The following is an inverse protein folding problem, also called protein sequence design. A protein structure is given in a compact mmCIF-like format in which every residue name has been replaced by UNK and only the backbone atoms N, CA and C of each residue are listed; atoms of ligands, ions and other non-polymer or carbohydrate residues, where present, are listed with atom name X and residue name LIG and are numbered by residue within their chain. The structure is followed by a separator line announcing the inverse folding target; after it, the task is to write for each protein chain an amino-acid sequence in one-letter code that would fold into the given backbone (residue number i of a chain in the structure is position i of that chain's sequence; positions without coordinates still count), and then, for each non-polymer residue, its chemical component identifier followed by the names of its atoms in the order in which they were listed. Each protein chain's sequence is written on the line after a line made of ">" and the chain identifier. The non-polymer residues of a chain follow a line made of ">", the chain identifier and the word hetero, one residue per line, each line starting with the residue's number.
data_IF_062269994619
#
_entry.id   IF_062269994619
#
_cell.length_a   1.000
_cell.length_b   1.000
_cell.length_c   1.000
_cell.angle_alpha   90.00
_cell.angle_beta   90.00
_cell.angle_gamma   90.00
#
_symmetry.space_group_name_H-M   'P 1'
#
loop_
_entity.id
_entity.type
_entity.pdbx_description
1 polymer ?
#
# COMPACT_ATOMS: atom_id res chain seq x y z
N UNK A 1 -10.26 20.40 22.94
CA UNK A 1 -9.78 20.98 21.43
C UNK A 1 -8.26 21.68 21.52
N UNK A 2 -7.36 21.37 21.06
CA UNK A 2 -6.11 21.59 20.82
C UNK A 2 -6.26 22.93 20.15
N UNK A 3 -6.61 23.03 18.59
CA UNK A 3 -7.00 24.14 17.40
C UNK A 3 -7.85 23.53 16.97
N UNK A 4 -8.39 25.18 16.77
CA UNK A 4 -9.86 25.27 15.69
C UNK A 4 -9.30 25.80 14.41
N UNK A 5 -9.55 25.47 13.53
CA UNK A 5 -9.01 26.11 12.04
C UNK A 5 -10.59 26.39 11.68
N UNK A 6 -10.98 27.91 11.05
CA UNK A 6 -12.57 28.42 10.11
C UNK A 6 -11.77 28.41 9.01
N UNK A 7 -11.86 27.52 7.78
CA UNK A 7 -12.20 27.36 6.22
C UNK A 7 -13.08 28.60 5.77
N UNK A 8 -12.65 29.01 4.72
CA UNK A 8 -13.04 30.23 3.94
C UNK A 8 -14.32 29.31 3.46
N UNK A 9 -14.61 28.49 3.10
CA UNK A 9 -16.06 27.98 2.96
C UNK A 9 -17.29 27.85 4.14
N UNK A 10 -16.91 28.05 5.23
CA UNK A 10 -17.40 27.97 6.90
C UNK A 10 -17.12 26.87 7.43
N UNK A 11 -16.34 26.10 6.80
CA UNK A 11 -16.35 24.50 7.50
C UNK A 11 -15.10 25.28 9.28
N UNK A 12 -15.35 24.46 9.57
CA UNK A 12 -14.68 24.46 10.89
C UNK A 12 -13.94 22.68 11.12
N UNK A 13 -12.28 22.87 10.85
CA UNK A 13 -12.21 21.84 11.44
C UNK A 13 -11.20 21.67 12.72
N UNK A 14 -11.46 20.78 13.57
CA UNK A 14 -11.05 20.87 14.92
C UNK A 14 -10.33 19.91 15.29
N UNK A 15 -9.32 20.36 15.88
CA UNK A 15 -8.02 19.01 16.81
C UNK A 15 -8.22 19.10 17.66
N UNK A 16 -8.20 17.73 18.08
CA UNK A 16 -8.66 17.08 19.25
C UNK A 16 -7.82 15.84 19.70
N UNK A 17 -7.49 15.91 21.29
CA UNK A 17 -6.72 15.20 21.90
C UNK A 17 -7.77 14.26 22.62
N UNK A 18 -7.72 12.34 22.76
CA UNK A 18 -8.54 11.94 23.84
C UNK A 18 -7.93 11.97 25.31
N UNK A 19 -8.54 11.94 26.16
CA UNK A 19 -8.51 12.59 27.41
C UNK A 19 -8.21 11.10 28.09
N UNK A 20 -9.55 10.96 28.11
CA UNK A 20 -9.99 9.29 28.67
C UNK A 20 -10.99 8.59 28.18
N UNK A 21 -11.01 7.36 28.47
CA UNK A 21 -12.12 6.35 27.43
C UNK A 21 -13.60 6.53 28.36
N UNK A 22 -14.43 6.80 27.38
CA UNK A 22 -16.24 6.60 28.38
C UNK A 22 -16.62 5.60 27.26
N UNK A 23 -17.79 5.02 28.40
CA UNK A 23 -18.85 4.35 27.60
C UNK A 23 -20.12 5.23 27.39
N UNK A 24 -20.70 4.67 26.10
CA UNK A 24 -22.04 6.19 26.14
C UNK A 24 -22.66 5.07 26.63
N UNK A 25 -23.86 5.43 26.87
CA UNK A 25 -24.89 4.43 27.87
C UNK A 25 -25.93 4.82 27.17
N UNK A 26 -26.53 6.12 26.65
CA UNK A 26 -27.45 6.43 25.73
C UNK A 26 -26.85 7.60 25.66
N UNK A 27 -28.20 8.16 24.01
CA UNK A 27 -27.87 9.65 23.38
C UNK A 27 -29.63 10.22 23.90
N UNK A 28 -29.11 11.61 24.07
CA UNK A 28 -29.93 12.50 24.37
C UNK A 28 -30.74 13.12 22.89
N UNK A 29 -32.35 13.04 22.84
CA UNK A 29 -32.71 13.88 21.94
C UNK A 29 -32.58 14.93 21.58
N UNK A 30 -31.68 15.89 21.00
CA UNK A 30 -31.49 17.00 20.75
C UNK A 30 -31.40 17.75 19.39
N UNK A 31 -31.90 18.39 18.75
CA UNK A 31 -32.12 18.46 17.48
C UNK A 31 -31.07 18.99 16.60
N UNK A 32 -29.68 20.32 17.87
CA UNK A 32 -28.95 21.32 17.41
C UNK A 32 -27.49 20.21 17.07
N UNK A 33 -27.05 19.04 18.37
CA UNK A 33 -26.33 18.78 18.10
C UNK A 33 -25.89 17.11 19.19
N UNK A 34 -25.28 15.96 18.68
CA UNK A 34 -25.06 14.46 19.32
C UNK A 34 -24.75 14.97 21.03
N UNK A 35 -25.87 14.46 21.47
CA UNK A 35 -25.80 14.60 23.20
C UNK A 35 -25.29 13.74 23.89
N UNK A 36 -24.91 12.68 24.61
CA UNK A 36 -25.19 11.42 24.74
C UNK A 36 -24.37 11.42 26.37
N UNK A 37 -24.81 10.19 27.67
CA UNK A 37 -24.86 9.60 28.32
C UNK A 37 -23.72 8.95 28.68
N UNK A 38 -22.47 9.58 29.20
CA UNK A 38 -21.43 8.66 29.42
C UNK A 38 -20.25 8.57 30.54
N UNK A 39 -19.89 6.94 30.73
CA UNK A 39 -19.49 6.70 32.21
C UNK A 39 -17.95 6.65 32.00
N UNK A 40 -16.65 7.19 32.43
CA UNK A 40 -15.52 7.25 32.09
C UNK A 40 -15.12 5.69 32.79
N UNK A 41 -14.34 5.10 31.63
CA UNK A 41 -14.27 3.42 32.16
C UNK A 41 -12.31 4.01 32.60
N UNK A 42 -12.41 3.21 33.77
CA UNK A 42 -10.72 3.56 34.16
C UNK A 42 -9.97 1.79 33.73
N UNK A 43 -9.03 1.76 33.41
CA UNK A 43 -8.21 0.78 32.96
C UNK A 43 -7.86 -0.44 34.03
N UNK A 44 -7.54 -1.34 33.81
CA UNK A 44 -8.15 -2.11 34.78
C UNK A 44 -6.65 -2.78 35.15
N UNK A 45 -6.03 -3.08 36.28
CA UNK A 45 -4.71 -3.20 36.95
C UNK A 45 -4.28 -4.52 36.25
N UNK A 46 -3.16 -4.54 35.96
CA UNK A 46 -2.62 -5.79 34.86
C UNK A 46 -1.18 -5.74 35.31
N UNK A 47 -0.46 -7.02 35.46
CA UNK A 47 1.00 -7.58 35.76
C UNK A 47 2.04 -6.76 34.94
N UNK A 48 2.57 -5.44 35.25
CA UNK A 48 3.51 -4.71 34.82
C UNK A 48 4.48 -5.41 34.15
N UNK A 49 4.96 -6.12 34.12
CA UNK A 49 6.19 -7.28 33.18
C UNK A 49 6.03 -7.30 32.08
N UNK A 50 4.13 -8.58 32.39
CA UNK A 50 4.15 -8.94 30.92
C UNK A 50 3.38 -7.77 30.44
N UNK A 51 3.43 -6.59 30.52
CA UNK A 51 2.97 -5.39 30.04
C UNK A 51 4.13 -5.01 28.99
N UNK A 52 5.17 -4.56 29.92
CA UNK A 52 6.49 -4.08 29.22
C UNK A 52 6.73 -4.67 28.03
N UNK A 53 6.73 -6.28 28.20
CA UNK A 53 7.35 -7.04 27.36
C UNK A 53 6.25 -6.90 26.21
N UNK A 54 5.31 -6.91 26.16
CA UNK A 54 4.30 -6.60 25.31
C UNK A 54 4.16 -5.34 24.12
N UNK A 55 4.54 -4.26 25.26
CA UNK A 55 4.70 -3.40 24.58
C UNK A 55 6.28 -2.88 23.64
N UNK A 56 7.36 -3.66 24.44
CA UNK A 56 8.51 -3.54 23.82
C UNK A 56 8.13 -4.34 22.29
N UNK A 57 7.51 -5.26 22.30
CA UNK A 57 7.25 -6.13 20.84
C UNK A 57 6.23 -5.42 20.13
N UNK A 58 5.36 -4.52 20.38
CA UNK A 58 4.77 -3.66 19.75
C UNK A 58 5.61 -2.65 19.06
N UNK A 59 6.45 -2.10 19.67
CA UNK A 59 7.40 -1.06 19.61
C UNK A 59 8.46 -1.42 18.48
N UNK A 60 8.93 -2.80 18.51
CA UNK A 60 9.25 -3.53 17.40
C UNK A 60 9.28 -3.22 16.32
N UNK A 61 7.73 -4.16 16.43
CA UNK A 61 6.93 -4.77 15.44
C UNK A 61 6.45 -3.03 14.65
N UNK A 62 6.34 -2.27 14.90
CA UNK A 62 6.57 -0.50 14.64
C UNK A 62 7.04 -0.03 14.07
N UNK A 63 8.65 -0.27 14.14
CA UNK A 63 9.79 -0.05 13.61
C UNK A 63 9.76 -0.79 12.23
N UNK A 64 9.14 -1.92 12.05
CA UNK A 64 9.33 -2.83 11.11
C UNK A 64 7.88 -2.48 10.18
N UNK A 65 6.78 -1.92 10.41
CA UNK A 65 6.15 -1.33 9.76
C UNK A 65 6.02 -0.07 9.48
N UNK A 66 6.74 0.88 9.68
CA UNK A 66 7.08 2.26 9.60
C UNK A 66 8.00 2.10 8.10
N UNK A 67 9.33 1.04 8.85
CA UNK A 67 10.32 0.71 7.12
C UNK A 67 9.05 0.59 6.22
N UNK A 68 8.23 -0.21 6.24
CA UNK A 68 7.84 -0.27 5.01
C UNK A 68 6.74 0.60 4.24
N UNK A 69 5.99 1.64 5.57
CA UNK A 69 4.90 2.09 5.12
C UNK A 69 5.56 3.77 5.09
N UNK A 70 5.64 4.20 3.57
CA UNK A 70 6.63 5.31 3.55
C UNK A 70 5.25 6.38 3.82
N UNK A 71 4.07 5.88 3.82
CA UNK A 71 3.18 7.25 4.34
C UNK A 71 3.39 7.71 6.02
N UNK A 72 4.22 7.38 6.61
CA UNK A 72 4.74 7.58 7.98
C UNK A 72 5.78 7.83 8.00
N UNK A 73 6.00 9.63 8.39
CA UNK A 73 6.97 9.81 8.75
C UNK A 73 8.04 9.07 10.03
N UNK A 74 9.40 9.00 9.56
CA UNK A 74 10.62 7.82 10.57
C UNK A 74 10.32 9.31 11.85
N UNK A 75 9.88 9.91 11.96
CA UNK A 75 10.29 10.80 13.52
C UNK A 75 9.22 10.54 14.00
N UNK A 76 7.73 9.76 13.74
CA UNK A 76 6.52 9.22 15.09
C UNK A 76 7.54 8.30 15.68
N UNK A 77 8.58 7.23 14.87
CA UNK A 77 9.19 6.11 15.71
C UNK A 77 9.85 6.75 17.02
N UNK A 78 10.80 8.38 16.82
CA UNK A 78 11.07 8.59 17.69
C UNK A 78 10.12 8.89 19.20
N UNK A 79 9.14 9.55 18.70
CA UNK A 79 8.13 9.84 19.44
C UNK A 79 7.22 8.91 20.31
N UNK A 80 7.13 7.56 19.78
CA UNK A 80 6.57 6.68 20.06
C UNK A 80 7.84 6.14 21.41
N UNK A 81 8.77 5.64 20.77
CA UNK A 81 9.90 5.25 22.05
C UNK A 81 9.65 6.12 23.40
N UNK A 82 10.05 7.32 23.01
CA UNK A 82 9.72 8.40 24.22
C UNK A 82 8.11 8.22 25.02
N UNK A 83 7.44 7.19 24.76
CA UNK A 83 6.05 6.72 25.82
C UNK A 83 6.72 5.53 26.59
N UNK A 84 6.56 6.04 28.06
CA UNK A 84 6.58 4.91 28.95
C UNK A 84 5.24 3.91 29.45
N UNK A 85 4.40 4.84 29.41
CA UNK A 85 2.99 4.41 29.52
C UNK A 85 2.10 3.03 28.98
N UNK A 86 1.90 1.88 28.72
CA UNK A 86 1.36 0.87 27.98
C UNK A 86 0.27 0.89 27.00
N UNK A 87 -0.72 1.85 28.26
CA UNK A 87 -1.77 2.57 27.59
C UNK A 87 -2.03 3.32 26.61
N UNK A 88 -1.08 4.37 26.55
CA UNK A 88 -0.75 5.46 25.65
C UNK A 88 0.03 5.36 24.64
N UNK A 89 1.05 4.05 24.59
CA UNK A 89 1.37 3.67 23.82
C UNK A 89 0.95 3.12 22.74
N UNK A 90 -0.09 2.03 23.42
CA UNK A 90 -1.15 1.19 22.50
C UNK A 90 -2.24 2.28 21.50
N UNK A 91 -2.53 3.35 22.19
CA UNK A 91 -3.53 4.20 21.71
C UNK A 91 -2.72 4.69 20.31
N UNK A 92 -1.01 5.66 21.16
CA UNK A 92 -0.67 6.03 19.43
C UNK A 92 -0.28 5.57 18.67
N UNK A 93 0.24 4.28 18.89
CA UNK A 93 0.48 3.19 17.75
C UNK A 93 -0.96 2.83 16.85
N UNK A 94 -1.71 2.53 17.43
CA UNK A 94 -3.18 2.32 16.81
C UNK A 94 -3.54 3.77 15.79
N UNK A 95 -3.43 4.92 15.96
CA UNK A 95 -3.75 6.04 15.69
C UNK A 95 -3.01 6.17 14.12
N UNK A 96 -1.84 5.81 13.76
CA UNK A 96 -1.14 5.27 12.46
C UNK A 96 -1.22 4.44 11.97
N UNK A 97 -2.07 2.95 12.14
CA UNK A 97 -2.32 2.68 11.43
C UNK A 97 -3.29 2.35 10.31
N UNK A 98 -3.66 1.77 9.55
CA UNK A 98 -4.53 2.12 8.87
C UNK A 98 -5.69 1.32 9.12
N UNK A 99 -6.18 1.62 9.63
CA UNK A 99 -7.54 0.29 10.21
C UNK A 99 -9.03 0.77 10.20
N UNK A 100 -9.52 0.10 9.88
CA UNK A 100 -11.01 0.19 9.75
C UNK A 100 -11.65 0.80 10.68
N UNK A 101 -12.91 2.14 10.63
CA UNK A 101 -13.91 2.44 11.84
C UNK A 101 -13.93 1.00 12.80
N UNK A 102 -14.44 -0.13 11.98
CA UNK A 102 -14.76 -1.09 13.33
C UNK A 102 -13.84 -1.29 14.10
N UNK A 103 -12.66 -1.78 13.51
CA UNK A 103 -11.22 -2.50 13.98
C UNK A 103 -10.79 -1.07 15.22
N UNK A 104 -11.11 0.04 14.70
CA UNK A 104 -10.62 1.25 15.49
C UNK A 104 -11.70 1.23 16.87
N UNK A 105 -12.69 1.05 16.68
CA UNK A 105 -13.68 0.69 17.76
C UNK A 105 -13.41 -0.38 18.49
N UNK A 106 -13.22 -1.48 18.29
CA UNK A 106 -12.63 -2.45 18.91
C UNK A 106 -12.00 -2.53 19.66
N UNK A 107 -10.54 -1.64 19.21
CA UNK A 107 -9.22 -1.07 20.25
C UNK A 107 -10.25 -0.55 21.39
N UNK A 108 -10.82 0.63 20.95
CA UNK A 108 -11.45 1.36 22.04
C UNK A 108 -12.40 0.91 23.18
N UNK A 109 -13.00 -0.21 22.76
CA UNK A 109 -13.91 -0.71 23.42
C UNK A 109 -12.84 -1.49 24.71
N UNK A 110 -11.52 -2.23 23.94
CA UNK A 110 -10.93 -3.18 24.57
C UNK A 110 -10.03 -2.68 25.44
N UNK A 111 -10.60 -2.67 26.95
CA UNK A 111 -10.25 -2.12 28.26
C UNK A 111 -9.17 -2.52 29.14
N UNK A 112 -8.69 -3.72 28.37
CA UNK A 112 -7.37 -4.40 29.28
C UNK A 112 -6.19 -3.97 28.20
N UNK A 113 -5.29 -3.25 28.93
CA UNK A 113 -3.93 -3.04 28.22
C UNK A 113 -3.38 -3.85 27.22
N UNK A 114 -2.89 -5.08 28.05
CA UNK A 114 -2.51 -6.15 27.38
C UNK A 114 -3.05 -6.66 25.86
N UNK A 115 -4.70 -7.35 25.66
CA UNK A 115 -5.48 -7.57 25.21
C UNK A 115 -5.35 -6.46 24.07
N UNK A 116 -5.06 -4.96 23.81
CA UNK A 116 -4.87 -3.91 23.59
C UNK A 116 -4.09 -4.05 22.74
N UNK A 117 -2.87 -3.98 23.23
CA UNK A 117 -1.24 -4.31 23.27
C UNK A 117 -1.19 -5.80 21.84
N UNK A 118 -1.88 -6.61 22.15
CA UNK A 118 -1.96 -7.59 21.33
C UNK A 118 -2.38 -7.78 20.40
N UNK A 119 -4.13 -7.06 20.33
CA UNK A 119 -4.40 -6.65 19.30
C UNK A 119 -3.90 -5.82 18.11
N UNK A 120 -3.25 -4.83 18.18
CA UNK A 120 -2.13 -4.13 17.49
C UNK A 120 -1.03 -4.79 16.62
N UNK A 121 -0.59 -5.45 18.08
CA UNK A 121 0.44 -6.26 17.14
C UNK A 121 -0.01 -7.59 15.93
N UNK A 122 -1.40 -8.11 16.47
CA UNK A 122 -1.70 -8.75 15.53
C UNK A 122 -2.32 -7.64 13.86
N UNK A 123 -2.53 -6.91 14.15
CA UNK A 123 -3.06 -5.95 13.37
C UNK A 123 -1.74 -5.08 12.35
N UNK A 124 -0.85 -5.24 12.99
CA UNK A 124 0.78 -4.80 12.36
C UNK A 124 1.29 -5.30 11.69
N UNK A 125 1.36 -6.91 12.22
CA UNK A 125 1.71 -8.22 11.44
C UNK A 125 0.87 -8.55 9.82
N UNK A 126 -0.54 -8.60 10.42
CA UNK A 126 -1.27 -8.63 8.88
C UNK A 126 -1.00 -7.32 7.79
N UNK A 127 -0.71 -6.23 8.14
CA UNK A 127 -0.27 -5.36 7.30
C UNK A 127 1.19 -5.35 7.05
N UNK A 128 2.21 -5.70 7.63
CA UNK A 128 3.18 -5.75 7.37
C UNK A 128 3.27 -7.10 6.44
N UNK A 129 2.46 -8.08 6.58
CA UNK A 129 2.36 -9.18 5.42
C UNK A 129 1.64 -8.59 4.26
N UNK A 130 0.61 -7.75 4.12
CA UNK A 130 0.30 -7.26 2.72
C UNK A 130 1.15 -6.35 2.17
N UNK A 131 2.27 -5.16 2.70
CA UNK A 131 3.20 -4.54 2.36
C UNK A 131 4.55 -5.28 1.97
N UNK A 132 4.74 -6.23 2.07
CA UNK A 132 5.49 -7.10 1.69
C UNK A 132 5.42 -7.31 0.35
N UNK A 133 3.94 -8.21 0.40
CA UNK A 133 3.20 -8.58 -1.18
C UNK A 133 3.34 -7.63 -2.13
N UNK A 134 2.67 -6.55 -1.86
CA UNK A 134 2.73 -5.21 -2.51
C UNK A 134 4.24 -4.82 -2.87
N UNK A 135 5.40 -4.72 -2.29
CA UNK A 135 6.56 -4.59 -2.61
C UNK A 135 7.41 -5.37 -3.44
N UNK A 136 7.00 -6.58 -3.13
CA UNK A 136 7.61 -8.09 -4.28
C UNK A 136 7.15 -7.79 -5.32
N UNK A 137 5.10 -7.38 -5.34
CA UNK A 137 4.37 -7.57 -7.01
C UNK A 137 5.23 -6.04 -7.69
N UNK A 138 5.22 -4.54 -6.64
CA UNK A 138 5.95 -3.69 -7.18
C UNK A 138 7.22 -3.65 -8.18
N UNK A 139 8.38 -4.65 -7.23
CA UNK A 139 9.38 -5.19 -8.12
C UNK A 139 9.35 -5.47 -8.94
N UNK A 140 8.65 -7.37 -9.05
CA UNK A 140 8.32 -7.66 -9.86
C UNK A 140 7.98 -6.94 -11.50
N UNK A 141 6.69 -5.74 -11.02
CA UNK A 141 6.55 -5.06 -12.48
C UNK A 141 7.01 -3.83 -12.97
N UNK A 142 8.24 -3.90 -12.01
CA UNK A 142 9.07 -2.80 -12.41
C UNK A 142 10.20 -3.76 -13.10
N UNK A 143 10.67 -4.61 -13.12
CA UNK A 143 11.49 -5.58 -13.94
C UNK A 143 10.84 -5.80 -15.00
N UNK A 144 9.73 -6.13 -15.43
CA UNK A 144 9.20 -6.74 -16.22
C UNK A 144 8.70 -5.48 -17.75
N UNK A 145 8.53 -4.10 -16.90
CA UNK A 145 8.94 -2.87 -17.49
C UNK A 145 9.98 -2.65 -18.09
N UNK A 146 10.76 -3.10 -17.38
CA UNK A 146 12.12 -2.64 -17.70
C UNK A 146 12.94 -3.25 -19.01
N UNK A 147 12.61 -4.76 -18.64
CA UNK A 147 12.63 -5.32 -19.69
C UNK A 147 11.80 -5.02 -21.34
N UNK A 148 10.83 -4.71 -21.03
CA UNK A 148 9.80 -4.65 -22.39
C UNK A 148 10.33 -3.60 -22.97
N UNK A 149 10.97 -2.06 -22.37
CA UNK A 149 11.44 -1.16 -22.92
C UNK A 149 12.78 -1.40 -23.26
N UNK A 150 13.67 -2.14 -22.72
CA UNK A 150 14.94 -2.53 -23.31
C UNK A 150 14.66 -3.91 -24.47
N UNK A 151 13.66 -4.41 -24.87
CA UNK A 151 12.83 -5.15 -25.67
C UNK A 151 12.90 -4.18 -27.10
N UNK A 152 11.85 -3.51 -26.94
CA UNK A 152 11.61 -2.19 -27.84
C UNK A 152 12.80 -1.84 -28.52
N UNK A 153 13.58 -1.26 -27.11
CA UNK A 153 14.71 -0.42 -27.76
C UNK A 153 15.82 -1.39 -28.64
N UNK A 154 15.71 -2.24 -28.10
CA UNK A 154 16.57 -3.11 -29.23
C UNK A 154 16.04 -3.63 -30.60
N UNK A 155 14.62 -3.66 -30.83
CA UNK A 155 14.02 -4.09 -31.99
C UNK A 155 13.80 -2.80 -32.65
N UNK A 156 14.38 -1.66 -32.27
CA UNK A 156 14.36 -0.44 -32.87
C UNK A 156 15.83 0.02 -33.32
N UNK A 157 16.85 -0.63 -32.60
CA UNK A 157 18.19 -0.43 -33.18
C UNK A 157 18.13 -1.75 -34.03
N UNK A 158 18.01 -2.75 -34.39
CA UNK A 158 18.10 -3.92 -35.73
C UNK A 158 16.95 -3.32 -36.60
N UNK A 159 15.75 -2.72 -36.29
CA UNK A 159 15.28 -1.97 -37.68
C UNK A 159 16.34 -1.12 -38.40
N UNK A 160 16.56 -0.47 -37.42
CA UNK A 160 17.66 0.23 -38.32
C UNK A 160 18.61 0.58 -38.56
N UNK A 161 18.98 -0.50 -38.08
CA UNK A 161 20.50 -1.16 -38.86
C UNK A 161 20.03 -2.04 -39.85
N UNK A 162 18.88 -2.68 -40.04
CA UNK A 162 18.26 -3.37 -41.12
C UNK A 162 18.66 -2.81 -42.15
N UNK A 163 17.87 -1.35 -41.79
CA UNK A 163 17.71 -0.24 -43.38
C UNK A 163 18.58 0.34 -43.62
N UNK A 164 20.09 0.24 -42.12
CA UNK A 164 21.06 0.93 -43.29
C UNK A 164 21.78 -0.36 -43.79
N UNK A 165 21.82 -0.93 -43.31
CA UNK A 165 22.21 -2.42 -44.56
C UNK A 165 22.01 -2.70 -45.75
N UNK A 166 20.82 -1.94 -46.35
CA UNK A 166 19.27 -2.25 -47.51
C UNK A 166 18.65 -3.25 -47.47
N UNK A 167 18.83 -3.86 -45.78
CA UNK A 167 17.90 -5.44 -45.96
C UNK A 167 16.16 -4.59 -45.74
N UNK A 168 16.06 -3.70 -45.82
CA UNK A 168 14.29 -3.07 -45.66
C UNK A 168 13.63 -3.00 -46.57
N UNK A 169 12.23 -3.68 -46.62
CA UNK A 169 11.16 -3.68 -47.51
C UNK A 169 11.22 -4.42 -48.33
N UNK A 170 12.31 -3.71 -49.32
CA UNK A 170 12.64 -4.75 -50.75
C UNK A 170 12.83 -5.65 -50.59
N UNK A 171 13.25 -6.45 -50.09
CA UNK A 171 13.73 -7.73 -49.99
C UNK A 171 12.68 -8.68 -49.66
N UNK A 172 11.54 -8.25 -49.42
CA UNK A 172 10.50 -9.22 -48.81
C UNK A 172 9.26 -9.16 -50.28
N UNK A 173 9.31 -7.71 -51.22
CA UNK A 173 8.67 -7.43 -51.70
C UNK A 173 9.03 -8.23 -53.19
N UNK A 174 10.60 -7.91 -53.57
CA UNK A 174 11.29 -8.58 -54.87
C UNK A 174 10.55 -10.06 -54.42
N UNK A 175 10.66 -11.07 -53.39
CA UNK A 175 10.49 -12.18 -53.28
C UNK A 175 9.34 -12.50 -53.67
N UNK A 176 8.46 -11.51 -52.65
CA UNK A 176 7.25 -12.03 -53.29
C UNK A 176 6.38 -11.48 -54.83
N UNK A 177 7.10 -10.16 -55.14
CA UNK A 177 7.27 -10.11 -56.48
C UNK A 177 7.64 -11.29 -57.45
N UNK A 178 8.78 -11.46 -57.47
CA UNK A 178 9.15 -13.06 -58.01
C UNK A 178 7.99 -14.41 -58.05
N UNK A 179 7.56 -14.33 -56.54
CA UNK A 179 6.59 -15.69 -56.84
C UNK A 179 5.54 -15.25 -57.22
N UNK A 180 4.93 -14.13 -57.40
CA UNK A 180 3.44 -13.67 -57.96
C UNK A 180 3.80 -13.70 -59.50
N UNK A 181 4.77 -13.04 -59.99
CA UNK A 181 5.60 -13.23 -61.41
C UNK A 181 5.65 -15.33 -61.89
N UNK A 182 6.10 -15.51 -60.61
CA UNK A 182 6.38 -17.43 -61.19
C UNK A 182 5.03 -17.94 -61.29
N UNK A 183 3.88 -17.21 -60.59
CA UNK A 183 2.87 -17.94 -60.20
C UNK A 183 1.92 -17.47 -61.71
N UNK A 184 1.75 -16.13 -61.90
CA UNK A 184 1.32 -15.99 -63.34
C UNK A 184 1.69 -16.16 -64.94
N UNK A 185 3.45 -17.14 -64.57
CA UNK A 185 4.00 -17.31 -66.29
C UNK A 185 3.18 -18.56 -66.24
N UNK A 186 3.16 -19.18 -67.57
CA UNK A 186 2.59 -19.81 -68.31
C UNK A 186 3.84 -21.45 -68.62
N UNK A 187 3.89 -21.72 -67.33
CA UNK A 187 5.57 -22.71 -67.19
C UNK A 187 4.94 -24.26 -67.77
N UNK A 188 5.66 -24.96 -68.09
CA UNK A 188 5.63 -26.16 -67.72
C UNK A 188 5.83 -27.00 -66.29
N UNK A 189 5.44 -27.94 -65.90
CA UNK A 189 5.21 -28.19 -64.24
C UNK A 189 7.05 -28.43 -63.94
N UNK A 190 7.46 -29.11 -64.75
CA UNK A 190 8.97 -29.35 -64.41
C UNK A 190 9.92 -28.11 -64.01
N UNK A 191 9.44 -27.20 -65.18
CA UNK A 191 10.14 -25.86 -64.93
C UNK A 191 9.61 -24.66 -63.67
N UNK A 192 8.65 -25.17 -63.40
CA UNK A 192 7.88 -24.27 -61.84
C UNK A 192 8.62 -25.21 -60.80
N UNK A 193 8.65 -26.62 -60.73
CA UNK A 193 9.49 -26.98 -59.56
C UNK A 193 10.80 -27.18 -59.12
N UNK A 194 11.27 -26.61 -59.88
CA UNK A 194 13.12 -26.16 -60.09
C UNK A 194 13.23 -24.39 -59.76
N UNK A 195 11.95 -23.46 -59.85
CA UNK A 195 12.14 -22.58 -59.72
C UNK A 195 11.87 -21.77 -58.04
N UNK A 196 11.11 -22.79 -57.74
CA UNK A 196 10.50 -22.64 -56.16
C UNK A 196 11.67 -23.32 -55.33
#
# INVERSE_FOLDING_TARGET
>A
ALQLLKLPDGTVKVLVEGGKRAEISGFVDNPEFFQAYAAVREEADEDDSELEALARSVVTQFEQYIKLNKKIPPEVLVSVNQIEEPAKLADTVASHLSLKISEKQELLETTLVGDRLERIFGFMESEIGVLQVEKKIRNRVKRQMEKTQREYYLNEQLKAIQKELGEGEDGKDEASEIEEKLNKAKMPKEAKEKAQ
#
